data_IF_142900961671
#
_entry.id   IF_142900961671
#
_cell.length_a   1.000
_cell.length_b   1.000
_cell.length_c   1.000
_cell.angle_alpha   90.00
_cell.angle_beta   90.00
_cell.angle_gamma   90.00
#
_symmetry.space_group_name_H-M   'P 1'
#
loop_
_entity.id
_entity.type
_entity.pdbx_description
1 polymer ?
#
# COMPACT_ATOMS: atom_id res chain seq x y z
N UNK A 1 -0.61 -13.58 -8.27
CA UNK A 1 -0.91 -12.57 -6.84
C UNK A 1 -2.41 -13.14 -6.65
N UNK A 2 -2.77 -13.04 -5.23
CA UNK A 2 -4.00 -13.68 -4.61
C UNK A 2 -5.02 -12.67 -4.99
N UNK A 3 -6.39 -13.35 -4.61
CA UNK A 3 -7.48 -12.65 -4.68
C UNK A 3 -7.91 -12.18 -4.08
N UNK A 4 -8.49 -10.75 -3.94
CA UNK A 4 -8.59 -9.48 -3.35
C UNK A 4 -9.18 -9.98 -1.57
N UNK A 5 -9.73 -11.04 -1.82
CA UNK A 5 -11.10 -11.43 -0.87
C UNK A 5 -10.31 -12.30 0.04
N UNK A 6 -9.44 -12.91 -0.57
CA UNK A 6 -8.44 -14.06 0.06
C UNK A 6 -7.49 -13.25 0.95
N UNK A 7 -6.57 -12.44 0.53
CA UNK A 7 -5.34 -11.40 1.18
C UNK A 7 -6.86 -10.32 2.47
N UNK A 8 -7.68 -10.27 2.27
CA UNK A 8 -8.55 -9.33 2.76
C UNK A 8 -9.15 -10.52 4.36
N UNK A 9 -9.20 -11.62 3.74
CA UNK A 9 -9.52 -12.50 5.02
C UNK A 9 -8.16 -13.12 6.21
N UNK A 10 -6.75 -12.47 5.57
CA UNK A 10 -5.91 -12.66 5.51
C UNK A 10 -5.59 -11.17 6.84
N UNK A 11 -5.99 -10.38 6.13
CA UNK A 11 -5.90 -8.66 7.25
C UNK A 11 -6.45 -9.29 8.24
N UNK A 12 -8.07 -9.14 8.29
CA UNK A 12 -9.04 -9.41 9.40
C UNK A 12 -8.63 -10.26 10.28
N UNK A 13 -8.15 -11.61 9.78
CA UNK A 13 -7.70 -12.92 10.69
C UNK A 13 -6.70 -12.06 11.43
N UNK A 14 -5.76 -11.59 10.88
CA UNK A 14 -4.02 -10.79 11.47
C UNK A 14 -4.91 -9.86 12.72
N UNK A 15 -6.14 -8.84 12.56
CA UNK A 15 -6.59 -8.05 13.23
C UNK A 15 -7.77 -9.27 14.14
N UNK A 16 -8.21 -9.71 14.15
CA UNK A 16 -9.02 -10.62 14.76
C UNK A 16 -8.04 -11.18 16.06
N UNK A 17 -6.58 -11.52 15.60
CA UNK A 17 -5.47 -12.22 16.52
C UNK A 17 -4.68 -11.15 17.26
N UNK A 18 -4.80 -10.13 17.21
CA UNK A 18 -4.36 -9.10 17.72
C UNK A 18 -4.14 -8.46 19.18
N UNK A 19 -3.34 -9.23 20.23
CA UNK A 19 -2.85 -9.01 21.39
C UNK A 19 -2.59 -7.54 21.69
N UNK A 20 -1.58 -6.59 21.34
CA UNK A 20 -1.77 -5.69 21.49
C UNK A 20 -1.90 -4.91 20.81
N UNK A 21 -2.60 -3.86 21.31
CA UNK A 21 -3.34 -2.30 20.19
C UNK A 21 -2.31 -1.61 18.95
N UNK A 22 -0.92 -2.09 19.87
CA UNK A 22 0.21 -0.87 19.00
C UNK A 22 0.74 -1.49 17.93
N UNK A 23 0.24 -2.66 17.79
CA UNK A 23 0.53 -3.92 16.50
C UNK A 23 0.04 -3.75 15.53
N UNK A 24 0.88 -2.69 14.07
CA UNK A 24 0.31 -2.73 13.54
C UNK A 24 0.38 -3.65 11.93
N UNK A 25 -0.88 -3.44 11.13
CA UNK A 25 -1.05 -4.53 10.32
C UNK A 25 -0.45 -3.94 8.86
N UNK A 26 0.30 -4.04 8.02
CA UNK A 26 0.76 -3.08 6.69
C UNK A 26 0.73 -4.25 5.65
N UNK A 27 -0.61 -3.49 4.68
CA UNK A 27 -0.99 -4.48 3.75
C UNK A 27 -0.31 -3.83 2.40
N UNK A 28 0.65 -4.53 1.74
CA UNK A 28 1.28 -4.26 0.26
C UNK A 28 0.05 -4.87 -0.60
N UNK A 29 -0.02 -3.90 -1.76
CA UNK A 29 -0.81 -4.07 -2.68
C UNK A 29 -0.40 -4.75 -4.07
N UNK A 30 1.06 -4.65 -4.11
CA UNK A 30 1.75 -5.61 -5.14
C UNK A 30 1.66 -5.71 -6.49
N UNK A 31 -0.06 -4.88 -7.19
CA UNK A 31 -0.38 -4.44 -8.63
C UNK A 31 0.88 -4.10 -9.13
N UNK A 32 1.42 -2.91 -8.97
CA UNK A 32 2.34 -2.14 -9.59
C UNK A 32 3.88 -3.19 -10.24
N UNK A 33 4.11 -4.10 -9.16
CA UNK A 33 5.01 -4.64 -9.01
C UNK A 33 4.32 -5.91 -9.95
N UNK A 34 3.46 -6.61 -10.22
CA UNK A 34 2.86 -7.29 -10.55
C UNK A 34 2.63 -6.71 -12.18
N UNK A 35 3.01 -5.75 -12.64
CA UNK A 35 2.36 -5.08 -13.58
C UNK A 35 0.87 -4.86 -14.19
N UNK A 36 0.37 -5.10 -13.38
CA UNK A 36 -1.19 -4.30 -13.68
C UNK A 36 -1.04 -2.51 -13.53
N UNK A 37 -2.72 -2.29 -13.42
CA UNK A 37 -2.52 -0.88 -13.62
C UNK A 37 -2.73 -0.15 -12.43
N UNK A 38 -2.56 1.08 -12.54
CA UNK A 38 -2.64 1.60 -10.86
C UNK A 38 -4.02 1.64 -10.23
N UNK A 39 -5.32 1.34 -11.06
CA UNK A 39 -6.78 1.40 -10.71
C UNK A 39 -7.02 0.41 -9.93
N UNK A 40 -6.47 -0.91 -10.38
CA UNK A 40 -6.10 -2.17 -9.71
C UNK A 40 -5.51 -2.19 -8.35
N UNK A 41 -4.26 -1.58 -8.20
CA UNK A 41 -3.66 -1.28 -6.96
C UNK A 41 -4.17 -0.42 -6.29
N UNK A 42 -4.84 0.62 -6.35
CA UNK A 42 -6.49 1.55 -5.56
C UNK A 42 -7.06 0.88 -5.54
N UNK A 43 -7.61 0.14 -6.07
CA UNK A 43 -8.76 -0.94 -5.67
C UNK A 43 -8.68 -1.88 -4.62
N UNK A 44 -7.31 -2.31 -4.25
CA UNK A 44 -6.57 -3.40 -3.49
C UNK A 44 -6.44 -2.23 -2.20
N UNK A 45 -5.78 -0.89 -2.73
CA UNK A 45 -5.42 -0.65 -1.36
C UNK A 45 -6.77 -0.14 -0.41
N UNK A 46 -7.85 0.26 -1.39
CA UNK A 46 -8.98 0.56 -0.68
C UNK A 46 -9.81 -0.92 0.41
N UNK A 47 -9.70 -2.05 -0.67
CA UNK A 47 -10.43 -3.05 0.06
C UNK A 47 -9.54 -3.67 1.38
N UNK A 48 -8.28 -3.27 1.11
CA UNK A 48 -7.27 -4.15 2.22
C UNK A 48 -7.42 -2.56 3.30
N UNK A 49 -7.54 -1.20 3.06
CA UNK A 49 -7.91 -0.79 4.00
C UNK A 49 -9.26 -0.69 4.91
N UNK A 50 -10.46 -1.57 4.20
CA UNK A 50 -11.79 -1.66 4.70
C UNK A 50 -11.70 -3.18 5.45
N UNK A 51 -10.72 -3.90 5.18
CA UNK A 51 -10.46 -4.69 5.67
C UNK A 51 -9.66 -5.08 7.33
N UNK A 52 -9.13 -3.65 7.50
CA UNK A 52 -8.94 -3.19 8.61
C UNK A 52 -7.05 -3.26 8.79
N UNK A 53 -6.30 -3.09 7.93
CA UNK A 53 -4.93 -2.65 7.79
C UNK A 53 -5.32 -0.90 8.33
N UNK A 54 -3.63 -1.02 8.91
CA UNK A 54 -3.26 0.03 9.77
C UNK A 54 -2.45 1.08 8.46
N UNK A 55 -2.10 0.50 7.29
CA UNK A 55 -1.22 1.40 6.44
C UNK A 55 -1.13 0.49 4.93
N UNK A 56 -0.98 1.07 4.37
CA UNK A 56 -1.09 0.47 2.77
C UNK A 56 0.67 0.59 2.30
N UNK A 57 1.24 -0.75 1.63
CA UNK A 57 2.17 -0.29 1.31
C UNK A 57 1.98 -0.58 -0.26
N UNK A 58 2.78 0.43 -0.84
CA UNK A 58 2.93 0.65 -2.63
C UNK A 58 4.52 0.38 -2.56
N UNK A 59 4.32 -0.52 -3.46
CA UNK A 59 5.78 -0.95 -4.47
C UNK A 59 5.98 -0.72 -5.52
N UNK A 60 6.66 -0.27 -6.20
CA UNK A 60 7.20 0.22 -7.91
C UNK A 60 8.35 -0.52 -7.83
N UNK A 61 8.34 -0.98 -9.45
CA UNK A 61 9.89 -1.37 -9.49
C UNK A 61 10.41 -0.44 -10.94
N UNK A 62 9.79 0.54 -10.85
CA UNK A 62 10.17 1.88 -11.54
C UNK A 62 11.58 2.59 -11.43
N UNK A 63 11.96 2.80 -12.45
CA UNK A 63 13.50 3.57 -12.06
C UNK A 63 13.34 5.48 -11.28
N UNK A 64 12.51 5.87 -11.84
CA UNK A 64 11.19 6.69 -11.16
C UNK A 64 10.43 6.50 -10.34
N UNK A 65 10.40 7.51 -9.32
CA UNK A 65 9.11 8.03 -8.72
C UNK A 65 7.65 8.33 -9.08
N UNK A 66 7.83 8.68 -10.42
CA UNK A 66 6.08 8.89 -11.04
C UNK A 66 4.48 7.98 -10.60
N UNK A 67 5.48 6.52 -10.86
CA UNK A 67 3.97 5.83 -10.66
C UNK A 67 3.37 5.47 -9.18
N UNK A 68 5.00 5.39 -8.25
CA UNK A 68 4.41 5.50 -6.73
C UNK A 68 3.77 7.16 -6.04
N UNK A 69 3.82 8.13 -6.58
CA UNK A 69 3.74 9.52 -6.76
C UNK A 69 2.24 9.86 -6.98
N UNK A 70 2.15 9.01 -8.51
CA UNK A 70 0.61 8.86 -9.03
C UNK A 70 -0.17 8.26 -8.35
N UNK A 71 -0.13 7.06 -7.54
CA UNK A 71 -0.39 6.16 -6.88
C UNK A 71 -0.99 7.37 -5.79
N UNK A 72 -0.03 7.68 -4.91
CA UNK A 72 -0.50 8.52 -3.75
C UNK A 72 -1.32 9.55 -4.01
N UNK A 73 -1.15 10.28 -5.20
CA UNK A 73 -2.14 11.54 -5.10
C UNK A 73 -3.60 11.36 -5.45
N UNK A 74 -3.51 10.14 -6.14
CA UNK A 74 -4.81 9.82 -6.45
C UNK A 74 -5.69 8.40 -5.69
N UNK A 75 -4.71 8.42 -4.93
CA UNK A 75 -5.55 7.42 -3.73
C UNK A 75 -6.22 8.31 -2.43
N UNK A 76 -7.49 8.08 -2.20
CA UNK A 76 -8.73 8.59 -1.74
C UNK A 76 -8.56 7.63 0.28
N UNK A 77 -7.44 7.48 0.78
CA UNK A 77 -7.97 6.90 1.94
C UNK A 77 -7.49 7.39 3.00
N UNK A 78 -7.75 7.03 4.24
CA UNK A 78 -7.53 7.74 5.60
C UNK A 78 -6.22 6.99 6.18
N UNK A 79 -6.13 5.59 6.06
CA UNK A 79 -4.71 5.15 6.73
C UNK A 79 -3.36 5.51 5.81
N UNK A 80 -2.08 5.46 6.50
CA UNK A 80 -0.69 5.95 5.83
C UNK A 80 -0.53 5.21 5.18
N UNK A 81 0.52 5.89 3.98
CA UNK A 81 1.35 4.77 2.95
C UNK A 81 2.42 4.85 3.53
N UNK A 82 3.24 3.38 3.15
CA UNK A 82 4.44 3.31 3.41
C UNK A 82 5.14 2.78 2.10
N UNK A 83 6.17 3.52 1.42
CA UNK A 83 7.11 3.50 0.12
C UNK A 83 8.52 2.95 0.47
N UNK A 84 8.63 1.84 -0.62
CA UNK A 84 10.13 1.27 -0.42
C UNK A 84 11.06 1.97 -2.20
N UNK A 85 11.43 2.67 -1.33
CA UNK A 85 12.12 3.77 -2.76
C UNK A 85 13.46 3.13 -3.21
N UNK A 86 13.64 1.95 -3.31
CA UNK A 86 14.77 1.32 -3.59
C UNK A 86 15.01 1.09 -5.07
N UNK A 87 14.47 1.59 -5.67
CA UNK A 87 14.36 1.23 -7.30
C UNK A 87 14.26 2.73 -7.46
N UNK A 88 14.47 3.70 -6.88
CA UNK A 88 13.96 5.43 -7.30
C UNK A 88 14.78 6.42 -6.22
N UNK A 89 16.01 6.14 -5.87
CA UNK A 89 16.30 7.05 -4.38
C UNK A 89 16.17 8.17 -4.34
N UNK A 90 15.79 8.80 -5.49
CA UNK A 90 15.33 10.12 -5.64
C UNK A 90 14.11 10.55 -4.62
N UNK A 91 13.34 9.63 -4.00
CA UNK A 91 11.88 9.56 -3.42
C UNK A 91 12.80 9.66 -2.09
N UNK A 92 13.51 10.91 -1.50
CA UNK A 92 13.83 10.93 -0.42
C UNK A 92 12.71 11.85 0.61
N UNK A 93 13.28 11.62 2.46
CA UNK A 93 12.71 12.12 2.93
C UNK A 93 12.24 13.10 2.67
N UNK A 94 12.78 13.95 2.41
CA UNK A 94 11.73 15.73 1.96
C UNK A 94 11.05 15.83 1.03
N UNK A 95 11.04 15.17 -0.13
CA UNK A 95 10.01 14.22 -1.35
C UNK A 95 8.88 13.95 -0.85
N UNK A 96 8.65 13.31 0.28
CA UNK A 96 7.46 12.28 0.87
C UNK A 96 6.93 13.33 1.68
N UNK A 97 7.38 14.29 2.48
CA UNK A 97 7.18 15.20 3.34
C UNK A 97 6.29 16.38 2.79
N UNK A 98 6.04 16.58 1.11
CA UNK A 98 5.47 18.04 0.40
C UNK A 98 3.82 17.53 0.39
N UNK A 99 3.43 16.51 1.66
CA UNK A 99 1.83 15.94 1.04
C UNK A 99 1.16 16.94 1.96
#
# INVERSE_FOLDING_TARGET
MLRVEEFQGKIRSAGATRSDPNFLIIAPTEALIARRSEEEALKRAADYEAAGADMILIHSKQKTPDEAESFVRARNGKVPIVIVPTAYPEMNEARTKTR
#
